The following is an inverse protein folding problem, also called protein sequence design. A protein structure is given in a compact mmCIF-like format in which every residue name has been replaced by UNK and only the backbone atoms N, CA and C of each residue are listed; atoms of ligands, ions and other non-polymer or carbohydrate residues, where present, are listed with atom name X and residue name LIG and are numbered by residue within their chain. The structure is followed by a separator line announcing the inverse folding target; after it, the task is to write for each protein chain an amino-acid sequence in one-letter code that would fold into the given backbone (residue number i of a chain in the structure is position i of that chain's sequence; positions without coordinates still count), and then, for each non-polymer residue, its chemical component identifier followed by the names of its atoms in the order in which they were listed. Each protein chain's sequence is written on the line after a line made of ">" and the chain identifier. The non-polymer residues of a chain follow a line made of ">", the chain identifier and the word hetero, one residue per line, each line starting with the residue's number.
data_IF_869509346824
#
_entry.id   IF_869509346824
#
_cell.length_a   1.000
_cell.length_b   1.000
_cell.length_c   1.000
_cell.angle_alpha   90.00
_cell.angle_beta   90.00
_cell.angle_gamma   90.00
#
_symmetry.space_group_name_H-M   'P 1'
#
loop_
_entity.id
_entity.type
_entity.pdbx_description
1 polymer ?
#
# COMPACT_ATOMS: atom_id res chain seq x y z
N UNK A 1 19.85 10.50 0.24
CA UNK A 1 19.03 9.73 1.20
C UNK A 1 17.97 10.57 1.40
N UNK A 2 16.70 10.40 1.15
CA UNK A 2 15.66 11.47 1.56
C UNK A 2 14.71 10.12 2.43
N UNK A 3 14.79 10.82 3.94
CA UNK A 3 13.95 10.37 4.55
C UNK A 3 12.57 10.50 4.14
N UNK A 4 11.96 8.79 4.44
CA UNK A 4 10.72 8.43 4.16
C UNK A 4 9.88 8.83 5.24
N UNK A 5 10.03 8.75 5.82
CA UNK A 5 9.35 9.48 7.37
C UNK A 5 10.64 10.88 8.17
N UNK A 6 9.78 12.22 7.93
CA UNK A 6 11.00 12.92 8.56
C UNK A 6 11.34 13.35 10.10
N UNK A 7 10.69 12.83 10.57
CA UNK A 7 10.61 12.60 12.12
C UNK A 7 11.56 11.26 12.99
N UNK A 8 11.47 10.29 11.39
CA UNK A 8 12.11 8.75 12.22
C UNK A 8 11.25 7.95 13.12
N UNK A 9 10.43 7.95 13.33
CA UNK A 9 9.01 7.51 13.66
C UNK A 9 7.59 6.93 13.17
N UNK A 10 8.43 6.73 11.73
CA UNK A 10 7.30 6.12 10.99
C UNK A 10 7.09 4.90 11.10
N UNK A 11 5.53 4.16 10.81
CA UNK A 11 4.96 3.05 10.71
C UNK A 11 4.60 2.60 9.35
N UNK A 12 5.75 1.47 9.09
CA UNK A 12 5.05 1.12 7.64
C UNK A 12 3.92 -0.59 7.75
N UNK A 13 3.25 -0.82 7.15
CA UNK A 13 2.67 -1.78 7.31
C UNK A 13 2.76 -2.49 5.68
N UNK A 14 2.09 -3.58 5.73
CA UNK A 14 2.48 -4.36 4.46
C UNK A 14 1.81 -5.73 4.70
N UNK A 15 1.30 -6.51 4.07
CA UNK A 15 0.42 -7.52 4.18
C UNK A 15 1.90 -8.88 4.12
N UNK A 16 1.71 -9.82 4.22
CA UNK A 16 2.53 -11.12 4.39
C UNK A 16 2.90 -11.71 2.82
N UNK A 17 1.89 -11.12 2.01
CA UNK A 17 2.58 -11.78 0.49
C UNK A 17 3.82 -12.96 0.60
N UNK A 18 4.40 -13.66 -0.32
CA UNK A 18 5.65 -13.93 -0.40
C UNK A 18 6.68 -13.15 -0.82
N UNK A 19 6.29 -11.84 -1.52
CA UNK A 19 7.45 -10.94 -1.72
C UNK A 19 7.78 -10.20 -1.26
N UNK A 20 6.88 -9.86 -0.26
CA UNK A 20 7.24 -8.50 0.81
C UNK A 20 8.12 -9.58 2.22
N UNK A 21 7.93 -10.87 2.22
CA UNK A 21 8.39 -11.82 3.04
C UNK A 21 9.75 -12.36 2.48
N UNK A 22 10.45 -12.28 1.51
CA UNK A 22 11.41 -12.45 0.87
C UNK A 22 12.55 -12.05 1.56
N UNK A 23 13.85 -13.06 1.65
CA UNK A 23 14.91 -12.66 2.63
C UNK A 23 15.64 -11.19 1.64
N UNK A 24 15.59 -11.17 0.82
CA UNK A 24 16.11 -9.45 0.31
C UNK A 24 15.10 -8.08 0.92
N UNK A 25 14.15 -8.54 0.90
CA UNK A 25 13.25 -7.28 1.11
C UNK A 25 13.45 -7.67 2.56
N UNK A 26 13.41 -8.69 3.57
CA UNK A 26 13.99 -8.58 5.31
C UNK A 26 14.98 -7.76 5.29
N UNK A 27 16.08 -8.04 4.63
CA UNK A 27 17.40 -7.55 4.52
C UNK A 27 17.32 -6.12 4.85
N UNK A 28 16.72 -5.35 3.42
CA UNK A 28 16.37 -4.46 3.67
C UNK A 28 15.60 -3.68 4.48
N UNK A 29 14.69 -4.23 5.24
CA UNK A 29 14.02 -3.56 6.49
C UNK A 29 14.92 -3.69 7.63
N UNK A 30 16.19 -4.35 7.39
CA UNK A 30 17.02 -4.44 8.84
C UNK A 30 18.05 -3.39 9.05
N UNK A 31 18.53 -2.88 7.50
CA UNK A 31 19.38 -2.32 7.41
C UNK A 31 18.79 -0.80 7.39
N UNK A 32 17.28 -0.56 7.33
CA UNK A 32 16.79 0.41 7.61
C UNK A 32 15.76 0.78 9.33
N UNK A 33 16.02 0.03 9.71
CA UNK A 33 15.39 -0.25 11.57
C UNK A 33 15.38 0.81 12.18
N UNK A 34 16.57 2.05 12.04
CA UNK A 34 16.20 2.79 12.61
C UNK A 34 15.46 4.21 11.74
N UNK A 35 15.72 4.11 10.70
CA UNK A 35 14.11 5.26 10.10
C UNK A 35 12.73 4.94 10.28
N UNK A 36 12.10 4.15 10.87
CA UNK A 36 10.79 3.56 10.80
C UNK A 36 10.72 2.11 11.50
N UNK A 37 9.43 2.11 11.84
CA UNK A 37 9.08 0.38 12.63
C UNK A 37 8.02 -0.61 11.16
N UNK A 38 8.78 -1.16 10.90
CA UNK A 38 7.54 -2.66 10.30
C UNK A 38 6.85 -2.93 11.50
N UNK A 39 5.34 -2.83 11.28
CA UNK A 39 3.74 -3.21 11.49
C UNK A 39 3.98 -4.80 11.20
N UNK A 40 3.66 -5.58 12.34
CA UNK A 40 3.15 -6.97 12.17
C UNK A 40 1.79 -7.11 12.08
N UNK A 41 1.46 -7.59 10.64
CA UNK A 41 0.13 -7.89 10.21
C UNK A 41 -0.40 -9.51 10.38
N UNK A 42 -1.49 -10.33 11.15
CA UNK A 42 -1.68 -11.08 11.17
C UNK A 42 -1.89 -11.93 9.85
N UNK A 43 -1.78 -13.31 9.25
CA UNK A 43 -1.96 -13.51 8.42
C UNK A 43 -3.52 -13.71 8.04
N UNK A 44 -4.05 -13.51 7.12
CA UNK A 44 -5.30 -13.68 6.79
C UNK A 44 -6.48 -12.40 7.48
N UNK A 45 -5.57 -11.46 7.96
CA UNK A 45 -6.40 -10.65 8.57
C UNK A 45 -6.97 -8.94 7.32
N UNK A 46 -7.56 -9.40 6.56
CA UNK A 46 -7.56 -7.96 5.53
C UNK A 46 -8.10 -6.48 6.09
N UNK A 47 -9.08 -6.62 7.18
CA UNK A 47 -9.76 -6.12 7.61
C UNK A 47 -9.08 -5.60 9.01
N UNK A 48 -7.47 -5.60 9.06
CA UNK A 48 -6.80 -4.80 9.54
C UNK A 48 -5.82 -4.27 9.07
N UNK A 49 -6.29 -4.42 7.68
CA UNK A 49 -5.02 -3.96 6.60
C UNK A 49 -5.94 -2.09 6.00
N UNK A 50 -5.54 -1.03 6.30
CA UNK A 50 -6.05 0.09 5.79
C UNK A 50 -6.17 0.11 4.21
N UNK A 51 -5.24 -0.28 3.58
CA UNK A 51 -5.68 -0.01 2.25
C UNK A 51 -6.56 -0.70 1.63
N UNK A 52 -6.80 -1.62 2.30
CA UNK A 52 -8.55 -2.62 1.85
C UNK A 52 -9.58 -1.28 2.02
N UNK A 53 -9.37 -0.36 2.49
CA UNK A 53 -10.87 0.23 2.70
C UNK A 53 -10.80 1.81 1.78
N UNK A 54 -9.49 1.98 1.04
CA UNK A 54 -8.92 2.37 0.09
C UNK A 54 -9.12 1.94 -1.28
N UNK A 55 -9.26 0.38 -1.48
CA UNK A 55 -9.55 -0.08 -2.82
C UNK A 55 -10.56 -0.28 -2.62
N UNK A 56 -11.66 -0.11 -1.43
CA UNK A 56 -13.02 -0.43 -1.59
C UNK A 56 -13.23 0.94 -1.63
N UNK A 57 -13.20 2.09 -1.63
CA UNK A 57 -13.02 3.70 -2.04
C UNK A 57 -13.40 3.60 -3.72
N UNK A 58 -12.10 3.43 -4.33
CA UNK A 58 -11.85 3.49 -5.62
C UNK A 58 -12.56 2.46 -6.49
N UNK A 59 -12.73 1.61 -6.26
CA UNK A 59 -13.72 0.42 -7.19
C UNK A 59 -15.03 0.86 -6.83
N UNK A 60 -15.75 1.64 -5.67
CA UNK A 60 -17.05 2.42 -6.19
C UNK A 60 -16.89 3.74 -6.92
N UNK A 61 -15.55 4.40 -6.68
CA UNK A 61 -15.35 5.33 -7.66
C UNK A 61 -15.62 5.30 -8.79
N UNK A 62 -14.80 4.33 -9.72
CA UNK A 62 -14.36 3.69 -10.91
C UNK A 62 -15.72 3.39 -11.34
N UNK A 63 -17.03 2.19 -10.57
CA UNK A 63 -18.16 1.84 -11.13
C UNK A 63 -18.92 2.41 -11.45
N UNK A 64 -18.93 4.13 -11.08
CA UNK A 64 -20.32 4.58 -10.80
C UNK A 64 -19.88 5.90 -11.85
N UNK A 65 -18.69 6.12 -12.31
CA UNK A 65 -18.34 7.00 -13.45
C UNK A 65 -19.12 6.37 -14.41
N UNK A 66 -19.56 7.65 -15.75
CA UNK A 66 -19.95 7.37 -16.94
C UNK A 66 -19.29 8.36 -17.83
N UNK A 67 -19.05 7.93 -18.78
CA UNK A 67 -18.53 6.65 -19.26
C UNK A 67 -17.59 5.56 -18.45
N UNK A 68 -17.55 4.36 -17.99
CA UNK A 68 -16.68 3.96 -17.33
C UNK A 68 -15.17 3.61 -18.47
N UNK A 69 -14.12 3.56 -17.52
CA UNK A 69 -12.82 3.41 -18.24
C UNK A 69 -12.67 2.35 -18.94
N UNK A 70 -11.91 1.87 -20.56
CA UNK A 70 -12.23 1.06 -21.36
C UNK A 70 -10.50 1.11 -21.39
N UNK A 71 -9.48 1.42 -21.46
CA UNK A 71 -8.38 1.75 -21.19
C UNK A 71 -7.49 1.46 -19.91
N UNK A 72 -6.17 1.56 -20.32
CA UNK A 72 -5.32 1.54 -18.90
C UNK A 72 -4.70 3.02 -18.59
N UNK A 73 -5.01 3.86 -19.72
CA UNK A 73 -4.59 5.39 -19.52
C UNK A 73 -5.80 5.84 -18.63
N UNK A 74 -7.50 5.62 -19.33
CA UNK A 74 -8.49 6.19 -18.69
C UNK A 74 -8.50 5.71 -17.46
N UNK A 75 -8.51 4.30 -16.85
CA UNK A 75 -8.52 3.79 -15.40
C UNK A 75 -6.80 4.49 -14.61
N UNK A 76 -5.97 5.02 -15.08
CA UNK A 76 -5.17 5.56 -14.41
C UNK A 76 -5.57 7.14 -14.18
N UNK A 77 -5.86 7.63 -14.81
CA UNK A 77 -6.67 9.00 -14.74
C UNK A 77 -7.42 8.97 -13.76
N UNK A 78 -8.76 8.11 -14.22
CA UNK A 78 -9.91 8.15 -13.19
C UNK A 78 -9.31 7.58 -11.37
N UNK A 79 -8.42 6.73 -11.49
CA UNK A 79 -7.79 6.33 -9.89
C UNK A 79 -7.13 7.69 -8.92
N UNK A 80 -6.19 8.66 -10.23
CA UNK A 80 -5.26 9.68 -10.06
C UNK A 80 -6.52 10.97 -9.56
N UNK A 81 -7.46 10.70 -10.24
CA UNK A 81 -9.12 12.08 -9.85
C UNK A 81 -9.90 11.37 -9.20
N UNK A 82 -10.06 9.93 -8.47
CA UNK A 82 -10.75 9.85 -7.30
C UNK A 82 -10.68 10.65 -5.95
#
# INVERSE_FOLDING_TARGET
>A
MHIVFPQDDGIFQQDNARCHTAASVRAWFEEHQDEFTVLPLPANSPDLNPIEHLWYHLDRVVRIMDPQPHNLVQLATALESA
#
